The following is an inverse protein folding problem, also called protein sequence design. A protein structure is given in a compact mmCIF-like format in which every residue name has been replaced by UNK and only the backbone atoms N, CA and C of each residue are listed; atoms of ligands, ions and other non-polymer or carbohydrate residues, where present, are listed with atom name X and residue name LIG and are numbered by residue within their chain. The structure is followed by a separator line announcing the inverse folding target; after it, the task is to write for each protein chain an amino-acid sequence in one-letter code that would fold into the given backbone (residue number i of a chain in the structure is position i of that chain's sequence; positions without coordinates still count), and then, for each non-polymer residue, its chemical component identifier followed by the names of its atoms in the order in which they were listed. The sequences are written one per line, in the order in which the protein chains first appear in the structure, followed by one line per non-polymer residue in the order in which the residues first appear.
data_IF_457374654082
#
_entry.id   IF_457374654082
#
_cell.length_a   1.000
_cell.length_b   1.000
_cell.length_c   1.000
_cell.angle_alpha   90.00
_cell.angle_beta   90.00
_cell.angle_gamma   90.00
#
_symmetry.space_group_name_H-M   'P 1'
#
loop_
_entity.id
_entity.type
_entity.pdbx_description
1 polymer ?
#
# COMPACT_ATOMS: atom_id res chain seq x y z
N UNK A 1 12.21 -8.68 13.74
CA UNK A 1 10.97 -8.41 13.25
C UNK A 1 11.57 -9.50 11.81
N UNK A 2 9.63 -10.14 11.78
CA UNK A 2 9.62 -11.15 10.55
C UNK A 2 8.79 -10.07 9.26
N UNK A 3 8.83 -10.78 8.30
CA UNK A 3 8.33 -10.95 7.28
C UNK A 3 6.67 -10.67 7.33
N UNK A 4 5.92 -9.87 6.79
CA UNK A 4 4.19 -10.44 6.47
C UNK A 4 3.99 -10.51 5.14
N UNK A 5 4.23 -11.60 5.07
CA UNK A 5 3.57 -12.70 3.96
C UNK A 5 2.10 -13.37 3.88
N UNK A 6 1.09 -12.60 2.98
CA UNK A 6 -0.02 -13.16 2.64
C UNK A 6 -0.34 -13.38 1.36
N UNK A 7 -0.53 -14.51 0.93
CA UNK A 7 -0.55 -15.22 -0.49
C UNK A 7 -2.26 -14.53 -1.32
N UNK A 8 -1.41 -14.10 -2.33
CA UNK A 8 -2.59 -14.16 -3.34
C UNK A 8 -4.02 -14.83 -3.58
N UNK A 9 -5.52 -14.34 -3.49
CA UNK A 9 -6.23 -14.99 -3.90
C UNK A 9 -6.89 -14.33 -5.10
N UNK A 10 -8.02 -15.12 -5.56
CA UNK A 10 -8.92 -14.22 -6.72
C UNK A 10 -9.44 -13.06 -6.23
N UNK A 11 -9.79 -12.54 -4.50
CA UNK A 11 -10.29 -11.67 -4.05
C UNK A 11 -9.53 -11.27 -3.23
N UNK A 12 -8.30 -11.70 -2.79
CA UNK A 12 -7.16 -10.24 -1.82
C UNK A 12 -5.92 -10.22 -2.86
N UNK A 13 -5.51 -9.34 -2.49
CA UNK A 13 -3.84 -9.14 -3.30
C UNK A 13 -2.94 -9.88 -2.44
N UNK A 14 -1.80 -9.87 -3.12
CA UNK A 14 -0.43 -10.93 -2.31
C UNK A 14 -0.17 -9.16 -1.67
N UNK A 15 0.17 -9.55 0.13
CA UNK A 15 1.34 -8.93 0.78
C UNK A 15 2.36 -9.20 1.17
N UNK A 16 3.40 -8.62 0.75
CA UNK A 16 4.91 -8.86 0.77
C UNK A 16 5.66 -7.40 1.72
N UNK A 17 5.45 -7.45 3.12
CA UNK A 17 6.02 -6.91 3.76
C UNK A 17 7.38 -7.00 4.27
N UNK A 18 8.65 -6.39 3.95
CA UNK A 18 9.89 -6.82 4.14
C UNK A 18 10.43 -5.83 5.18
N UNK A 19 10.79 -6.36 6.23
CA UNK A 19 11.38 -5.38 7.06
C UNK A 19 13.11 -5.46 6.85
N UNK A 20 13.50 -6.03 6.37
CA UNK A 20 15.03 -5.85 6.07
C UNK A 20 15.45 -4.87 5.17
N UNK A 21 14.35 -4.52 4.21
CA UNK A 21 14.49 -4.13 2.78
C UNK A 21 13.58 -2.95 3.19
N UNK A 22 12.82 -2.40 4.27
CA UNK A 22 11.84 -1.88 3.93
C UNK A 22 11.11 -1.51 2.72
N UNK A 23 10.25 -2.39 2.29
CA UNK A 23 9.36 -2.15 1.28
C UNK A 23 8.04 -3.03 1.86
N UNK A 24 6.92 -2.62 0.73
CA UNK A 24 6.01 -2.81 1.54
C UNK A 24 5.03 -2.78 -0.07
N UNK A 25 4.80 -4.14 -0.04
CA UNK A 25 3.94 -4.65 -1.53
C UNK A 25 2.81 -4.68 -1.13
N UNK A 26 2.02 -4.49 -2.38
CA UNK A 26 0.73 -5.01 -2.03
C UNK A 26 0.55 -5.19 -3.42
N UNK A 27 -0.01 -6.44 -4.20
CA UNK A 27 -0.75 -6.50 -5.40
C UNK A 27 -1.06 -7.97 -6.12
N UNK A 28 -2.35 -7.17 -6.62
CA UNK A 28 -3.34 -8.19 -7.16
C UNK A 28 -4.94 -7.10 -7.70
N UNK A 29 -5.52 -8.12 -7.02
CA UNK A 29 -6.89 -7.48 -6.82
C UNK A 29 -7.18 -7.52 -5.21
N UNK A 30 -8.40 -6.56 -5.11
CA UNK A 30 -8.43 -6.40 -3.47
C UNK A 30 -10.14 -5.65 -3.60
N UNK A 31 -11.07 -6.81 -3.71
CA UNK A 31 -12.34 -7.55 -3.24
C UNK A 31 -12.36 -7.96 -1.87
N UNK A 32 -12.00 -8.25 -0.94
CA UNK A 32 -12.26 -8.94 0.67
C UNK A 32 -13.66 -8.88 0.74
N UNK A 33 -13.88 -9.91 1.34
CA UNK A 33 -15.50 -9.59 1.90
C UNK A 33 -15.42 -8.92 3.53
N UNK A 34 -14.65 -9.03 3.97
CA UNK A 34 -14.56 -8.17 4.85
C UNK A 34 -13.37 -7.35 4.96
N UNK A 35 -13.28 -6.32 4.05
CA UNK A 35 -12.05 -5.72 4.39
C UNK A 35 -10.95 -5.51 5.44
N UNK A 36 -11.93 -4.89 6.74
CA UNK A 36 -11.25 -4.44 7.92
C UNK A 36 -10.58 -6.06 8.62
N UNK A 37 -11.15 -7.36 8.07
CA UNK A 37 -10.16 -8.41 8.58
C UNK A 37 -9.16 -8.29 7.96
N UNK A 38 -9.08 -8.04 6.78
CA UNK A 38 -8.14 -8.59 5.94
C UNK A 38 -6.98 -7.20 6.14
N UNK A 39 -7.23 -6.47 5.90
CA UNK A 39 -6.39 -5.29 6.30
C UNK A 39 -6.00 -4.71 7.72
N UNK A 40 -6.44 -5.27 8.72
CA UNK A 40 -6.08 -4.97 10.13
C UNK A 40 -5.10 -5.36 10.71
N UNK A 41 -4.26 -6.73 10.00
CA UNK A 41 -3.09 -7.01 10.18
C UNK A 41 -1.80 -6.53 9.69
N UNK A 42 -2.11 -5.69 8.49
CA UNK A 42 -1.28 -5.16 8.11
C UNK A 42 -0.99 -3.73 8.67
N UNK A 43 -1.82 -3.17 9.56
CA UNK A 43 -1.89 -1.99 10.25
C UNK A 43 -1.00 -2.22 11.63
N UNK A 44 -1.19 -3.40 12.30
CA UNK A 44 -0.24 -4.01 13.11
C UNK A 44 0.87 -4.18 12.80
N UNK A 45 1.42 -4.67 11.66
CA UNK A 45 2.28 -4.90 11.31
C UNK A 45 3.49 -3.91 11.07
N UNK A 46 2.72 -2.51 10.77
CA UNK A 46 3.57 -1.23 10.49
C UNK A 46 3.21 -0.45 12.22
N UNK A 47 2.71 -1.06 12.92
CA UNK A 47 2.63 -0.11 14.10
C UNK A 47 4.11 -0.68 14.70
N UNK A 48 4.25 -2.24 14.59
CA UNK A 48 5.93 -2.68 14.97
C UNK A 48 7.27 -2.51 14.61
N UNK A 49 6.96 -2.11 12.88
CA UNK A 49 7.95 -1.58 12.28
C UNK A 49 8.51 -0.33 12.43
N UNK A 50 7.60 0.51 12.40
CA UNK A 50 7.81 1.92 12.50
C UNK A 50 8.31 2.08 13.87
N UNK A 51 7.97 1.57 15.66
CA UNK A 51 8.15 1.51 15.91
C UNK A 51 9.55 0.85 16.50
N UNK A 52 9.90 -0.35 16.03
CA UNK A 52 11.17 -0.97 16.72
C UNK A 52 12.58 -0.39 15.47
N UNK A 53 12.22 -0.56 14.40
CA UNK A 53 13.32 -0.69 13.42
C UNK A 53 13.02 -0.67 12.29
N UNK A 54 12.34 1.02 11.90
CA UNK A 54 12.44 1.37 10.54
C UNK A 54 13.76 1.10 9.63
N UNK A 55 13.50 1.10 8.67
CA UNK A 55 14.78 1.17 7.56
C UNK A 55 14.91 2.38 6.82
N UNK A 56 15.96 3.17 6.82
CA UNK A 56 15.94 4.35 6.58
C UNK A 56 15.74 5.07 5.49
N UNK A 57 14.68 4.55 4.25
CA UNK A 57 13.87 4.38 3.50
C UNK A 57 12.85 3.72 3.47
N UNK A 58 11.84 3.81 3.50
CA UNK A 58 10.57 3.34 3.36
C UNK A 58 9.77 3.39 1.63
N UNK A 59 9.55 2.18 1.22
CA UNK A 59 9.08 1.99 -0.32
C UNK A 59 7.81 1.18 -0.01
N UNK A 60 6.50 1.95 -0.44
CA UNK A 60 5.47 1.23 -0.47
C UNK A 60 4.97 1.23 -1.90
N UNK A 61 4.72 -0.01 -2.09
CA UNK A 61 4.59 -0.68 -3.71
C UNK A 61 3.15 -1.35 -3.75
N UNK A 62 2.31 -0.45 -4.66
CA UNK A 62 0.95 -0.50 -4.81
C UNK A 62 0.82 -1.35 -6.07
N UNK A 63 0.88 -2.42 -6.66
CA UNK A 63 -0.05 -2.56 -8.13
C UNK A 63 -1.19 -3.41 -7.94
N UNK A 64 -2.45 -2.64 -7.86
CA UNK A 64 -3.76 -3.54 -8.13
C UNK A 64 -4.09 -3.44 -9.47
N UNK A 65 -4.84 -4.44 -9.94
CA UNK A 65 -5.53 -5.11 -11.51
C UNK A 65 -6.72 -4.44 -10.43
N UNK A 66 -7.36 -4.29 -9.86
CA UNK A 66 -9.09 -4.13 -9.17
C UNK A 66 -8.90 -3.64 -7.68
N UNK A 67 -9.93 -2.62 -7.78
CA UNK A 67 -10.16 -2.81 -5.79
C UNK A 67 -11.74 -1.87 -6.13
N UNK A 68 -12.35 -2.55 -4.85
CA UNK A 68 -13.91 -2.43 -4.92
C UNK A 68 -14.01 -0.68 -3.97
N UNK A 69 -15.09 -0.29 -3.68
CA UNK A 69 -15.23 0.66 -2.71
C UNK A 69 -14.77 0.63 -1.56
N UNK A 70 -15.07 -0.32 -0.82
CA UNK A 70 -14.99 -0.81 0.74
C UNK A 70 -13.21 -1.11 0.77
N UNK A 71 -12.16 -1.23 0.03
CA UNK A 71 -11.20 -1.51 -0.16
C UNK A 71 -10.31 -0.21 -0.03
N UNK A 72 -10.96 0.51 -0.83
CA UNK A 72 -10.42 1.87 -1.35
C UNK A 72 -10.29 3.08 -0.09
N UNK A 73 -11.36 2.54 0.91
CA UNK A 73 -11.46 3.26 2.35
C UNK A 73 -10.06 3.09 3.10
N UNK A 74 -10.04 1.75 2.92
CA UNK A 74 -8.53 1.35 3.66
C UNK A 74 -7.66 1.59 3.04
N UNK A 75 -7.45 1.19 2.16
CA UNK A 75 -6.14 1.99 1.28
C UNK A 75 -6.40 3.46 1.37
N UNK A 76 -6.82 4.20 1.81
CA UNK A 76 -6.58 5.65 1.97
C UNK A 76 -6.44 5.62 3.10
N UNK A 77 -6.92 5.22 4.41
CA UNK A 77 -6.37 5.00 5.26
C UNK A 77 -5.13 4.37 5.70
N UNK A 78 -4.36 3.41 4.98
CA UNK A 78 -3.13 3.42 5.21
C UNK A 78 -2.51 3.66 4.52
N UNK A 79 -2.60 4.87 3.67
CA UNK A 79 -1.56 5.76 3.01
C UNK A 79 -1.38 6.97 3.99
N UNK A 80 -2.93 7.54 4.59
CA UNK A 80 -2.72 8.32 5.85
C UNK A 80 -1.79 7.89 7.01
N UNK A 81 -2.00 6.90 7.18
CA UNK A 81 -1.04 6.18 8.33
C UNK A 81 0.20 6.49 8.13
N UNK A 82 0.95 6.12 7.00
CA UNK A 82 2.30 6.38 6.42
C UNK A 82 2.75 7.55 5.91
N UNK A 83 1.79 8.02 6.15
CA UNK A 83 1.70 9.88 6.04
C UNK A 83 2.24 10.14 7.28
N UNK A 84 1.63 9.97 8.58
CA UNK A 84 1.36 10.26 9.39
C UNK A 84 3.17 9.64 9.86
N UNK A 85 3.47 8.58 10.02
CA UNK A 85 4.68 8.32 10.01
C UNK A 85 5.98 8.94 9.13
N UNK A 86 5.72 9.65 7.80
CA UNK A 86 6.64 10.46 7.47
C UNK A 86 6.52 11.73 8.12
N UNK A 87 5.71 12.13 8.75
CA UNK A 87 5.38 13.66 9.45
C UNK A 87 6.47 13.24 10.55
N UNK A 88 6.49 12.05 11.47
CA UNK A 88 7.59 11.87 12.24
C UNK A 88 8.82 11.94 12.07
N UNK A 89 9.12 11.84 10.75
CA UNK A 89 10.36 11.62 10.30
C UNK A 89 10.74 10.62 9.64
N UNK A 90 9.79 9.88 8.98
CA UNK A 90 10.31 8.60 8.49
C UNK A 90 10.22 8.84 6.63
N UNK A 91 11.34 8.54 6.37
CA UNK A 91 11.16 8.81 4.93
C UNK A 91 10.45 7.82 3.83
N UNK A 92 9.59 7.94 3.81
CA UNK A 92 8.41 7.41 2.75
C UNK A 92 8.53 7.69 1.14
N UNK A 93 8.05 6.74 0.28
CA UNK A 93 7.60 6.91 -0.87
C UNK A 93 6.65 6.18 -1.38
N UNK A 94 6.08 6.11 -1.97
CA UNK A 94 4.90 5.25 -2.73
C UNK A 94 4.94 5.17 -4.13
N UNK A 95 4.91 4.06 -4.41
CA UNK A 95 5.19 3.92 -5.81
C UNK A 95 3.57 2.99 -6.31
N UNK A 96 2.72 3.82 -7.08
CA UNK A 96 1.50 3.50 -7.70
C UNK A 96 1.74 3.01 -8.72
N UNK A 97 1.52 1.69 -9.15
CA UNK A 97 1.37 1.00 -10.27
C UNK A 97 0.01 1.02 -11.04
N UNK A 98 -0.02 1.34 -12.53
CA UNK A 98 -1.39 0.89 -12.99
C UNK A 98 -0.85 0.60 -14.35
N UNK A 99 -2.02 0.10 -15.10
CA UNK A 99 -2.11 -0.06 -16.59
C UNK A 99 -1.86 0.66 -17.35
N UNK A 100 -1.67 0.96 -18.15
CA UNK A 100 -1.86 2.14 -19.51
C UNK A 100 -2.95 2.54 -19.49
N UNK A 101 -3.98 1.73 -19.85
CA UNK A 101 -5.24 1.34 -20.53
C UNK A 101 -6.27 1.43 -19.27
N UNK A 102 -5.64 1.19 -18.30
CA UNK A 102 -6.69 1.32 -16.54
C UNK A 102 -7.09 2.76 -16.22
N UNK A 103 -8.16 3.55 -16.47
CA UNK A 103 -8.19 4.89 -16.05
C UNK A 103 -8.43 4.83 -14.74
N UNK A 104 -9.47 3.80 -14.30
CA UNK A 104 -9.90 3.74 -12.83
C UNK A 104 -8.71 4.10 -11.58
N UNK A 105 -7.78 3.05 -12.28
CA UNK A 105 -6.96 2.69 -10.82
C UNK A 105 -5.89 3.76 -11.32
N UNK A 106 -5.59 4.25 -12.45
CA UNK A 106 -5.10 5.60 -12.35
C UNK A 106 -5.25 7.16 -12.13
N UNK A 107 -6.93 7.19 -12.43
CA UNK A 107 -7.40 8.21 -11.52
C UNK A 107 -8.04 8.01 -9.78
N UNK A 108 -7.77 7.22 -9.62
CA UNK A 108 -7.65 6.59 -7.46
C UNK A 108 -6.41 6.93 -7.23
N UNK A 109 -5.44 6.49 -8.25
CA UNK A 109 -3.80 6.64 -7.78
C UNK A 109 -3.95 8.42 -7.69
N UNK A 110 -3.78 9.18 -8.52
CA UNK A 110 -3.63 10.71 -8.84
C UNK A 110 -5.03 11.50 -7.40
N UNK A 111 -6.31 10.67 -7.47
CA UNK A 111 -6.57 11.17 -6.20
C UNK A 111 -6.08 10.98 -4.71
N UNK A 112 -5.16 9.82 -4.42
CA UNK A 112 -4.33 9.85 -3.49
C UNK A 112 -3.03 9.84 -3.41
N UNK A 113 -2.70 10.48 -4.39
CA UNK A 113 -1.51 11.44 -4.32
C UNK A 113 -1.88 12.94 -4.03
N UNK A 114 -2.64 13.42 -4.38
CA UNK A 114 -3.27 15.00 -4.54
C UNK A 114 -3.53 14.92 -2.68
N UNK A 115 -4.53 13.61 -2.26
CA UNK A 115 -5.44 14.12 -0.85
C UNK A 115 -4.17 13.68 0.02
N UNK A 116 -3.18 12.77 0.14
CA UNK A 116 -2.61 12.55 1.04
C UNK A 116 -1.19 13.15 0.65
N UNK A 117 -0.41 13.78 0.17
CA UNK A 117 0.89 14.55 0.23
C UNK A 117 1.69 14.05 0.52
N UNK A 118 2.34 12.57 0.47
CA UNK A 118 3.04 11.52 0.15
C UNK A 118 4.39 11.74 -0.52
N UNK A 119 5.65 11.94 -0.81
CA UNK A 119 6.02 11.40 -1.95
C UNK A 119 5.45 10.58 -2.58
N UNK A 120 5.37 10.67 -3.74
CA UNK A 120 4.18 9.10 -4.50
C UNK A 120 4.51 9.65 -6.20
N UNK A 121 5.17 8.55 -6.60
CA UNK A 121 5.25 8.14 -8.11
C UNK A 121 3.84 7.27 -8.65
N UNK A 122 3.88 8.28 -10.15
CA UNK A 122 2.57 7.28 -10.82
C UNK A 122 3.69 6.24 -11.71
N UNK A 123 3.79 5.49 -12.25
CA UNK A 123 4.41 4.46 -12.78
C UNK A 123 2.89 3.38 -13.60
N UNK A 124 3.42 4.03 -14.96
CA UNK A 124 2.51 3.17 -16.01
C UNK A 124 3.17 1.65 -16.30
N UNK A 125 2.27 0.72 -16.60
CA UNK A 125 3.12 -0.34 -16.81
C UNK A 125 2.16 -0.96 -18.52
N UNK A 126 2.60 -2.04 -19.04
CA UNK A 126 2.09 -2.74 -20.38
C UNK A 126 1.81 -4.34 -19.90
N UNK A 127 0.68 -4.60 -19.59
CA UNK A 127 0.68 -6.02 -19.47
C UNK A 127 0.49 -6.50 -20.60
#
# INVERSE_FOLDING_TARGET
MSELRINKTLNTPEIVFDPDQGILSIEGRSIPENPNDFYTPLFKWMDTYFDESPQEKTRINIKLEYINSGSSKFLLQFLRYIKQKYDEGNECIVNWYYEEDDEAVQELGEHYRSSVKLPFNMIDYID
#
